data_IF_861093207113
#
_entry.id   IF_861093207113
#
_cell.length_a   1.000
_cell.length_b   1.000
_cell.length_c   1.000
_cell.angle_alpha   90.00
_cell.angle_beta   90.00
_cell.angle_gamma   90.00
#
_symmetry.space_group_name_H-M   'P 1'
#
loop_
_entity.id
_entity.type
_entity.pdbx_description
1 polymer ?
#
# COMPACT_ATOMS: atom_id res chain seq x y z
N UNK A 1 -21.71 39.38 10.78
CA UNK A 1 -20.42 38.99 9.83
C UNK A 1 -20.00 37.54 10.36
N UNK A 2 -20.50 36.10 10.06
CA UNK A 2 -19.95 34.99 10.67
C UNK A 2 -18.89 34.62 9.99
N UNK A 3 -18.05 34.51 10.81
CA UNK A 3 -16.37 34.02 10.63
C UNK A 3 -16.08 32.40 9.86
N UNK A 4 -16.31 32.05 8.83
CA UNK A 4 -16.41 30.98 8.51
C UNK A 4 -14.72 30.25 8.80
N UNK A 5 -14.97 29.21 10.26
CA UNK A 5 -13.89 28.91 10.27
C UNK A 5 -13.68 27.90 9.35
N UNK A 6 -12.34 27.79 8.44
CA UNK A 6 -11.39 27.06 7.58
C UNK A 6 -11.32 25.67 8.19
N UNK A 7 -11.96 24.65 8.03
CA UNK A 7 -11.86 23.26 8.76
C UNK A 7 -10.61 23.35 7.96
N UNK A 8 -9.48 23.22 8.70
CA UNK A 8 -7.88 22.51 7.65
C UNK A 8 -8.78 20.75 7.61
N UNK A 9 -8.41 20.61 6.97
CA UNK A 9 -9.16 18.94 6.14
C UNK A 9 -7.36 18.66 5.73
N UNK A 10 -6.68 18.26 6.90
CA UNK A 10 -5.55 17.36 6.93
C UNK A 10 -5.66 16.38 5.94
N UNK A 11 -4.75 16.20 4.55
CA UNK A 11 -5.85 14.72 3.86
C UNK A 11 -5.48 13.76 4.98
N UNK A 12 -6.35 12.79 4.81
CA UNK A 12 -6.10 11.41 5.49
C UNK A 12 -4.77 10.47 5.38
N UNK A 13 -4.39 10.85 3.46
CA UNK A 13 -3.03 10.52 3.36
C UNK A 13 -1.86 11.03 4.52
N UNK A 14 -2.02 12.26 4.84
CA UNK A 14 -0.77 12.65 5.68
C UNK A 14 -1.17 12.00 6.78
N UNK A 15 -1.76 11.59 7.34
CA UNK A 15 -1.96 11.51 8.64
C UNK A 15 -1.75 9.69 8.85
N UNK A 16 -2.25 9.24 7.70
CA UNK A 16 -1.37 7.24 7.51
C UNK A 16 -0.31 7.47 7.23
N UNK A 17 0.65 8.38 6.08
CA UNK A 17 2.16 8.44 5.95
C UNK A 17 2.62 8.98 7.08
N UNK A 18 2.48 9.94 8.06
CA UNK A 18 3.19 10.19 9.30
C UNK A 18 3.26 9.18 10.36
N UNK A 19 1.48 8.00 10.41
CA UNK A 19 1.54 7.20 11.34
C UNK A 19 2.66 5.88 10.89
N UNK A 20 2.42 5.87 9.50
CA UNK A 20 3.23 4.86 9.07
C UNK A 20 4.57 4.89 8.84
N UNK A 21 5.23 6.23 9.40
CA UNK A 21 6.81 6.40 9.52
C UNK A 21 6.99 6.15 10.93
N UNK A 22 6.21 6.96 11.58
CA UNK A 22 6.35 6.78 13.38
C UNK A 22 6.54 5.06 13.51
N UNK A 23 5.75 4.49 12.96
CA UNK A 23 5.59 2.94 13.26
C UNK A 23 6.99 2.17 12.89
N UNK A 24 7.33 2.92 11.20
CA UNK A 24 8.24 2.51 10.87
C UNK A 24 9.31 2.63 11.56
N UNK A 25 9.82 3.98 12.51
CA UNK A 25 10.75 4.57 13.25
C UNK A 25 10.60 3.24 14.59
N UNK A 26 9.71 3.54 15.23
CA UNK A 26 9.55 2.44 16.18
C UNK A 26 9.86 0.99 16.01
N UNK A 27 9.72 0.95 15.08
CA UNK A 27 10.12 -0.66 14.63
C UNK A 27 11.68 -0.95 14.45
N UNK A 28 11.99 -0.17 14.12
CA UNK A 28 13.31 -0.05 13.64
C UNK A 28 14.25 0.07 14.96
N UNK A 29 13.54 1.07 16.21
CA UNK A 29 14.42 0.94 17.30
C UNK A 29 13.83 0.08 18.75
N UNK A 30 13.24 -1.08 17.90
CA UNK A 30 12.46 -2.31 18.92
C UNK A 30 13.19 -3.16 18.45
N UNK A 31 14.09 -3.30 17.21
CA UNK A 31 14.81 -4.42 17.29
C UNK A 31 13.94 -5.41 16.48
N UNK A 32 13.22 -5.44 15.39
CA UNK A 32 12.25 -6.21 14.78
C UNK A 32 11.01 -6.93 15.23
N UNK A 33 10.25 -6.03 15.98
CA UNK A 33 9.13 -6.39 16.45
C UNK A 33 7.88 -6.01 14.74
N UNK A 34 8.18 -6.28 13.88
CA UNK A 34 7.18 -5.93 13.09
C UNK A 34 7.85 -8.13 11.93
N UNK A 35 7.51 -8.46 12.75
CA UNK A 35 7.37 -9.62 12.08
C UNK A 35 5.81 -9.77 12.02
N UNK A 36 5.14 -10.21 10.77
CA UNK A 36 3.92 -10.32 10.89
C UNK A 36 3.76 -11.75 11.20
N UNK A 37 3.16 -11.20 12.38
CA UNK A 37 2.67 -12.80 13.50
C UNK A 37 1.71 -13.55 12.96
N UNK A 38 1.22 -13.46 11.44
CA UNK A 38 0.06 -14.10 10.88
C UNK A 38 0.55 -14.43 9.55
N UNK A 39 1.68 -13.22 8.45
CA UNK A 39 2.15 -12.95 7.38
C UNK A 39 3.02 -14.73 7.17
N UNK A 40 2.38 -15.19 5.82
CA UNK A 40 2.76 -16.53 5.12
C UNK A 40 3.70 -15.94 5.21
N UNK A 41 5.13 -16.62 5.91
CA UNK A 41 6.62 -16.12 5.53
C UNK A 41 7.14 -16.97 4.31
N UNK A 42 6.19 -18.14 3.82
CA UNK A 42 6.83 -18.86 2.16
C UNK A 42 6.12 -17.80 1.65
N UNK A 43 4.63 -17.23 2.05
CA UNK A 43 4.12 -16.90 0.66
C UNK A 43 5.19 -15.23 0.20
N UNK A 44 5.93 -14.70 1.22
CA UNK A 44 6.54 -13.69 1.39
C UNK A 44 7.40 -14.02 0.26
N UNK A 45 8.57 -14.72 0.91
CA UNK A 45 9.67 -15.30 0.27
C UNK A 45 9.63 -15.93 -1.14
N UNK A 46 8.38 -16.42 -1.11
CA UNK A 46 8.06 -16.67 -2.58
C UNK A 46 7.64 -15.82 -3.89
N UNK A 47 7.04 -14.69 -3.30
CA UNK A 47 7.03 -12.99 -3.90
C UNK A 47 8.26 -12.63 -4.27
N UNK A 48 9.20 -12.23 -2.65
CA UNK A 48 10.38 -11.45 -3.33
C UNK A 48 11.20 -12.55 -3.98
N UNK A 49 11.45 -13.57 -4.29
CA UNK A 49 12.47 -14.37 -4.96
C UNK A 49 11.75 -14.30 -6.74
N UNK A 50 9.91 -14.03 -6.88
CA UNK A 50 9.51 -13.93 -8.23
C UNK A 50 9.62 -12.15 -8.76
N UNK A 51 10.06 -11.12 -8.13
CA UNK A 51 10.07 -9.99 -8.43
C UNK A 51 11.67 -9.12 -8.33
N UNK A 52 11.89 -8.58 -9.00
CA UNK A 52 13.16 -8.08 -9.40
C UNK A 52 12.98 -6.42 -9.31
N UNK A 53 13.63 -5.92 -9.02
CA UNK A 53 13.75 -4.16 -8.54
C UNK A 53 14.52 -3.53 -8.99
N UNK A 54 14.88 -3.25 -9.86
CA UNK A 54 16.23 -2.01 -9.87
C UNK A 54 16.19 -0.82 -8.99
N UNK A 55 16.95 -0.94 -8.25
CA UNK A 55 16.76 0.32 -7.39
C UNK A 55 17.33 1.84 -7.67
N UNK A 56 17.87 2.00 -8.83
CA UNK A 56 18.26 2.96 -9.16
C UNK A 56 17.08 3.72 -10.24
N UNK A 57 16.42 3.07 -10.73
CA UNK A 57 14.98 3.39 -11.05
C UNK A 57 14.18 4.22 -10.48
N UNK A 58 14.22 4.03 -9.04
CA UNK A 58 12.80 4.19 -8.11
C UNK A 58 12.84 5.78 -7.80
N UNK A 59 11.57 6.42 -8.14
CA UNK A 59 11.42 7.68 -8.16
C UNK A 59 11.66 8.40 -6.82
N UNK A 60 11.15 7.01 -5.51
CA UNK A 60 11.11 7.26 -4.04
C UNK A 60 11.83 6.70 -3.56
N UNK A 61 12.23 6.87 -2.24
CA UNK A 61 13.27 6.30 -1.15
C UNK A 61 12.34 5.34 -0.64
N UNK A 62 13.35 4.14 -0.24
CA UNK A 62 12.42 2.54 0.31
C UNK A 62 11.62 2.93 1.16
N UNK A 63 11.88 3.46 2.29
CA UNK A 63 10.67 3.82 3.30
C UNK A 63 9.63 4.41 3.30
N UNK A 64 9.36 5.17 1.49
CA UNK A 64 8.38 5.77 1.13
C UNK A 64 7.07 5.12 0.99
N UNK A 65 7.55 3.89 0.18
CA UNK A 65 6.86 2.24 -0.32
C UNK A 65 6.54 1.77 0.81
N UNK A 66 7.36 1.84 2.33
CA UNK A 66 7.00 0.94 3.18
C UNK A 66 5.52 1.61 4.05
N UNK A 67 5.65 3.28 4.07
CA UNK A 67 4.70 4.15 4.43
C UNK A 67 3.34 3.76 3.46
N UNK A 68 3.28 3.90 2.52
CA UNK A 68 2.30 3.68 1.06
C UNK A 68 1.53 2.64 1.20
N UNK A 69 2.81 1.18 1.47
CA UNK A 69 2.38 -0.24 2.08
C UNK A 69 1.03 -0.11 3.06
N UNK A 70 1.51 0.27 4.32
CA UNK A 70 0.68 0.46 5.68
C UNK A 70 -0.50 1.31 5.41
N UNK A 71 -0.44 2.02 4.66
CA UNK A 71 -1.63 2.76 4.51
C UNK A 71 -2.55 2.62 3.44
N UNK A 72 -1.73 1.77 2.50
CA UNK A 72 -2.75 0.74 1.52
C UNK A 72 -3.68 -0.43 2.25
N UNK A 73 -2.81 -0.97 3.05
CA UNK A 73 -2.85 -2.23 4.39
C UNK A 73 -4.46 -1.63 5.14
N UNK A 74 -4.48 -0.36 5.37
CA UNK A 74 -5.17 0.19 5.84
C UNK A 74 -6.72 0.70 5.60
N UNK A 75 -6.50 1.21 4.42
CA UNK A 75 -7.30 1.71 3.51
C UNK A 75 -8.11 0.47 3.07
N UNK A 76 -7.15 -0.86 2.65
CA UNK A 76 -8.03 -2.27 1.82
C UNK A 76 -8.53 -2.91 3.34
N UNK A 77 -7.84 -3.36 3.89
CA UNK A 77 -8.15 -4.65 4.48
C UNK A 77 -8.48 -4.34 6.24
N UNK A 78 -7.93 -3.14 6.73
CA UNK A 78 -8.87 -2.74 7.94
C UNK A 78 -9.86 -1.91 7.91
N UNK A 79 -9.85 -0.84 7.27
CA UNK A 79 -11.36 -0.33 7.56
C UNK A 79 -12.10 -1.02 6.64
N UNK A 80 -13.61 -0.92 7.67
CA UNK A 80 -14.60 -1.45 7.18
C UNK A 80 -15.87 -0.88 5.94
N UNK A 81 -14.98 -0.21 5.24
CA UNK A 81 -15.55 0.72 4.02
C UNK A 81 -13.81 0.99 3.50
N UNK A 82 -13.50 0.47 2.19
CA UNK A 82 -12.46 0.99 1.63
C UNK A 82 -12.14 2.36 1.39
N UNK A 83 -10.71 3.08 1.78
CA UNK A 83 -10.46 4.40 1.32
C UNK A 83 -9.95 4.78 -0.18
N UNK A 84 -10.72 4.79 -0.60
CA UNK A 84 -10.37 4.70 -2.33
C UNK A 84 -9.90 5.84 -2.71
N UNK A 85 -10.12 7.07 -1.78
CA UNK A 85 -9.50 8.43 -1.78
C UNK A 85 -7.51 8.19 -1.45
N UNK A 86 -7.46 7.49 -0.33
CA UNK A 86 -6.12 6.68 -0.31
C UNK A 86 -5.23 6.02 -0.97
N UNK A 87 -6.35 4.98 -2.00
CA UNK A 87 -5.62 4.10 -2.50
C UNK A 87 -5.40 5.07 -3.73
N UNK A 88 -6.03 5.82 -4.39
CA UNK A 88 -6.05 6.47 -5.16
C UNK A 88 -4.76 7.21 -5.25
N UNK A 89 -4.67 7.95 -4.02
CA UNK A 89 -3.22 9.28 -3.92
C UNK A 89 -2.21 8.33 -3.79
N UNK A 90 -2.27 7.51 -3.48
CA UNK A 90 -1.37 6.48 -3.62
C UNK A 90 -1.00 5.73 -4.93
N UNK A 91 -1.74 5.18 -5.58
CA UNK A 91 -1.64 4.74 -6.76
C UNK A 91 -1.47 5.63 -8.00
N UNK A 92 -1.73 6.59 -8.25
CA UNK A 92 -1.57 8.14 -9.36
C UNK A 92 0.47 8.22 -8.98
N UNK A 93 0.75 7.96 -8.30
CA UNK A 93 2.05 8.97 -7.89
C UNK A 93 3.20 7.74 -8.37
N UNK A 94 2.74 6.44 -8.73
CA UNK A 94 3.63 5.37 -9.38
C UNK A 94 3.81 5.72 -11.20
N UNK A 95 5.22 5.68 -11.19
CA UNK A 95 5.75 6.07 -12.48
C UNK A 95 6.45 5.37 -13.01
N UNK A 96 6.67 4.34 -12.74
CA UNK A 96 7.71 2.90 -13.79
C UNK A 96 7.12 1.62 -12.87
N UNK A 97 7.99 0.51 -13.85
CA UNK A 97 7.69 -0.77 -13.19
C UNK A 97 8.36 -0.98 -12.08
N UNK A 98 9.09 -0.17 -11.67
CA UNK A 98 10.15 -0.83 -10.46
C UNK A 98 9.48 -0.16 -9.06
N UNK A 99 8.93 1.34 -9.13
CA UNK A 99 7.88 1.72 -8.65
C UNK A 99 7.32 0.80 -8.14
N UNK A 100 6.13 0.36 -8.92
CA UNK A 100 5.22 -0.56 -8.65
C UNK A 100 5.83 -1.77 -8.06
N UNK A 101 7.03 -2.20 -8.76
CA UNK A 101 7.32 -3.87 -8.02
C UNK A 101 7.65 -3.68 -6.74
N UNK A 102 8.68 -2.33 -6.12
CA UNK A 102 8.84 -1.95 -4.81
C UNK A 102 7.84 -1.72 -4.15
N UNK A 103 6.47 -1.13 -4.66
CA UNK A 103 4.99 -0.94 -3.73
C UNK A 103 4.45 -2.31 -3.19
N UNK A 104 4.48 -3.23 -4.62
CA UNK A 104 3.66 -4.37 -4.29
C UNK A 104 5.19 -5.40 -3.11
N UNK A 105 5.99 -5.09 -3.29
CA UNK A 105 6.88 -6.03 -2.17
C UNK A 105 7.16 -5.68 -0.96
N UNK A 106 6.98 -3.95 -0.59
CA UNK A 106 6.94 -3.31 0.41
C UNK A 106 5.32 -3.86 1.38
N UNK A 107 4.19 -4.22 0.47
CA UNK A 107 3.06 -4.38 0.82
C UNK A 107 2.83 -5.76 1.07
N UNK A 108 4.06 -6.98 0.04
CA UNK A 108 3.72 -8.20 0.60
C UNK A 108 2.59 -9.23 0.38
N UNK A 109 2.62 -9.73 0.95
CA UNK A 109 1.30 -11.07 1.32
C UNK A 109 0.63 -10.15 2.79
N UNK A 110 -0.60 -9.60 2.27
CA UNK A 110 -1.33 -9.64 3.46
C UNK A 110 -2.47 -10.39 4.19
N UNK A 111 -2.83 -10.63 5.17
CA UNK A 111 -4.62 -11.38 5.42
C UNK A 111 -5.62 -10.36 6.15
N UNK A 112 -7.15 -10.72 5.14
CA UNK A 112 -7.87 -9.95 5.89
C UNK A 112 -8.98 -10.45 6.58
N UNK A 113 -8.93 -9.28 7.93
CA UNK A 113 -9.57 -9.45 8.76
C UNK A 113 -11.20 -9.31 9.13
N UNK A 114 -11.74 -9.41 7.77
CA UNK A 114 -12.97 -8.23 7.43
C UNK A 114 -14.18 -8.94 8.81
N UNK A 115 -13.78 -10.12 9.08
CA UNK A 115 -14.38 -10.94 9.94
C UNK A 115 -14.14 -11.08 11.64
N UNK A 116 -13.73 -9.88 11.60
CA UNK A 116 -12.97 -10.07 13.39
C UNK A 116 -11.73 -10.72 13.01
N UNK A 117 -11.65 -11.94 14.21
CA UNK A 117 -10.46 -12.39 14.47
C UNK A 117 -10.15 -13.31 14.12
N UNK A 118 -10.78 -13.68 12.50
CA UNK A 118 -10.87 -14.81 11.44
C UNK A 118 -10.23 -14.51 10.24
N UNK A 119 -9.02 -14.94 10.01
CA UNK A 119 -8.65 -14.82 9.24
C UNK A 119 -9.22 -14.96 7.60
N UNK A 120 -9.34 -14.63 6.56
CA UNK A 120 -10.50 -14.73 5.41
C UNK A 120 -9.97 -15.34 4.36
N UNK A 121 -9.04 -14.36 3.56
CA UNK A 121 -7.74 -14.15 2.75
C UNK A 121 -6.75 -13.58 3.05
N UNK A 122 -5.87 -14.45 1.83
CA UNK A 122 -4.40 -13.65 2.00
C UNK A 122 -4.16 -12.86 0.49
N UNK A 123 -4.03 -11.58 0.61
CA UNK A 123 -3.63 -11.29 -0.63
C UNK A 123 -2.07 -9.86 -1.00
N UNK A 124 -1.72 -10.28 -2.02
CA UNK A 124 -0.63 -9.02 -2.33
C UNK A 124 -1.64 -7.95 -2.79
N UNK A 125 -0.70 -6.86 -2.91
CA UNK A 125 -1.55 -5.51 -3.79
C UNK A 125 -2.40 -5.89 -4.84
N UNK A 126 -1.84 -6.27 -5.65
CA UNK A 126 -2.81 -6.39 -6.93
C UNK A 126 -3.97 -7.31 -6.82
N UNK A 127 -3.17 -8.31 -5.91
CA UNK A 127 -4.72 -9.04 -5.71
C UNK A 127 -5.79 -8.71 -4.99
N UNK A 128 -5.61 -7.85 -3.97
CA UNK A 128 -6.66 -7.11 -3.05
C UNK A 128 -7.17 -5.69 -3.41
N UNK A 129 -6.18 -5.31 -4.62
CA UNK A 129 -7.14 -4.06 -5.54
C UNK A 129 -8.06 -4.62 -6.37
N UNK A 130 -7.42 -5.69 -6.86
CA UNK A 130 -8.57 -6.81 -7.89
C UNK A 130 -9.90 -6.93 -7.12
N UNK A 131 -9.92 -7.43 -5.74
CA UNK A 131 -10.80 -8.33 -5.09
C UNK A 131 -11.79 -7.28 -4.64
N UNK A 132 -11.36 -5.74 -3.73
CA UNK A 132 -11.89 -5.52 -3.44
C UNK A 132 -12.26 -3.83 -3.95
N UNK A 133 -11.46 -3.81 -4.95
CA UNK A 133 -11.81 -2.70 -6.36
C UNK A 133 -12.00 -2.64 -7.56
N UNK A 134 -13.00 -3.39 -7.89
CA UNK A 134 -13.07 -4.24 -9.21
C UNK A 134 -12.74 -2.88 -10.45
N UNK A 135 -13.57 -1.94 -10.22
CA UNK A 135 -14.22 -1.06 -10.75
C UNK A 135 -13.05 0.00 -11.18
N UNK A 136 -12.29 0.24 -10.33
CA UNK A 136 -10.91 1.12 -10.24
C UNK A 136 -9.55 0.53 -11.32
N UNK A 137 -9.71 -1.06 -10.85
CA UNK A 137 -8.54 -1.65 -11.90
C UNK A 137 -8.02 -0.95 -13.64
N UNK A 138 -9.33 -0.87 -14.05
CA UNK A 138 -8.94 -0.44 -15.58
C UNK A 138 -8.36 0.91 -15.63
N UNK A 139 -8.68 1.91 -14.80
CA UNK A 139 -8.35 3.25 -14.54
C UNK A 139 -7.15 3.13 -14.18
N UNK A 140 -6.49 2.05 -13.12
CA UNK A 140 -4.89 2.34 -12.79
C UNK A 140 -4.12 1.48 -13.71
N UNK A 141 -4.69 0.47 -14.56
CA UNK A 141 -4.02 0.03 -16.01
C UNK A 141 -4.02 1.04 -17.39
N UNK A 142 -4.82 1.85 -17.04
CA UNK A 142 -4.76 3.19 -17.96
C UNK A 142 -3.84 4.01 -17.85
N UNK A 143 -3.65 4.65 -16.38
CA UNK A 143 -2.36 4.91 -15.67
C UNK A 143 -1.32 4.42 -16.48
N UNK A 144 -0.93 3.04 -15.34
CA UNK A 144 0.31 2.53 -16.08
C UNK A 144 0.73 2.50 -17.78
N UNK A 145 0.12 2.63 -18.36
CA UNK A 145 -0.03 2.40 -19.55
C UNK A 145 0.16 3.56 -20.53
N UNK A 146 0.02 4.86 -19.42
CA UNK A 146 0.32 6.43 -19.85
C UNK A 146 1.93 6.29 -19.68
N UNK A 147 2.83 5.92 -18.58
CA UNK A 147 3.49 5.53 -18.28
C UNK A 147 4.60 4.53 -18.57
N UNK A 148 4.32 3.72 -20.12
CA UNK A 148 4.48 2.75 -20.87
C UNK A 148 5.28 1.88 -19.94
N UNK A 149 3.87 1.77 -18.73
CA UNK A 149 4.75 0.63 -17.85
C UNK A 149 4.28 -0.96 -18.48
N UNK A 150 4.82 -2.20 -18.10
CA UNK A 150 4.80 -3.57 -18.38
C UNK A 150 3.85 -3.92 -17.28
N UNK A 151 3.95 -3.31 -16.34
CA UNK A 151 2.97 -3.84 -14.98
C UNK A 151 1.27 -3.96 -15.44
N UNK A 152 0.64 -4.46 -14.61
CA UNK A 152 -0.63 -4.44 -14.02
C UNK A 152 -1.49 -5.18 -13.48
N UNK A 153 -2.58 -4.26 -12.74
CA UNK A 153 -3.25 -5.26 -11.92
C UNK A 153 -3.90 -6.11 -12.02
#
# INVERSE_FOLDING_TARGET
MAEKKQETNIPRLALYIAGGFLLYKLAKKLGGFIQDPLGNEQENTDLENSISVNEENLTYPKWQYISWATALETALLIDLTEDEAVVDSIIWKIQNDDDWKQLVLAFGVRIDYNLGFIPSYSYTLPGAILALMPERVQDYNNHFAGWNMQSRI
#
